data_IF_484654969922
#
_entry.id   IF_484654969922
#
_cell.length_a   1.000
_cell.length_b   1.000
_cell.length_c   1.000
_cell.angle_alpha   90.00
_cell.angle_beta   90.00
_cell.angle_gamma   90.00
#
_symmetry.space_group_name_H-M   'P 1'
#
loop_
_entity.id
_entity.type
_entity.pdbx_description
1 polymer ?
#
# COMPACT_ATOMS: atom_id res chain seq x y z
N UNK A 1 -10.28 -20.09 -0.76
CA UNK A 1 -9.38 -20.42 -1.60
C UNK A 1 -8.43 -19.46 -2.35
N UNK A 2 -7.52 -19.58 -2.91
CA UNK A 2 -6.38 -18.89 -3.99
C UNK A 2 -6.54 -18.49 -5.16
N UNK A 3 -6.32 -17.32 -5.69
CA UNK A 3 -7.14 -16.67 -6.71
C UNK A 3 -5.42 -15.39 -6.86
N UNK A 4 -5.44 -15.01 -8.13
CA UNK A 4 -4.84 -14.00 -8.94
C UNK A 4 -5.45 -13.21 -9.68
N UNK A 5 -4.39 -13.05 -10.68
CA UNK A 5 -5.16 -12.09 -12.21
C UNK A 5 -5.28 -10.65 -12.09
N UNK A 6 -5.58 -10.57 -10.34
CA UNK A 6 -6.25 -8.73 -10.17
C UNK A 6 -4.58 -7.99 -10.10
N UNK A 7 -3.94 -7.91 -9.86
CA UNK A 7 -2.81 -7.57 -9.65
C UNK A 7 -2.97 -6.38 -8.02
N UNK A 8 -3.60 -6.55 -7.38
CA UNK A 8 -3.61 -6.30 -5.92
C UNK A 8 -3.81 -7.45 -5.09
N UNK A 9 -3.49 -7.40 -3.96
CA UNK A 9 -4.10 -8.46 -2.65
C UNK A 9 -4.53 -7.76 -2.01
N UNK A 10 -5.43 -9.15 -1.41
CA UNK A 10 -6.43 -8.43 -0.32
C UNK A 10 -6.77 -10.30 0.03
N UNK A 11 -7.67 -10.13 1.05
CA UNK A 11 -8.06 -11.03 2.08
C UNK A 11 -9.42 -10.85 1.48
N UNK A 12 -10.25 -11.36 0.79
CA UNK A 12 -11.88 -11.24 0.52
C UNK A 12 -12.79 -12.35 1.94
N UNK A 13 -13.48 -11.18 2.43
CA UNK A 13 -14.68 -11.93 3.50
C UNK A 13 -15.20 -12.99 2.41
N UNK A 14 -15.42 -14.12 3.41
CA UNK A 14 -16.16 -15.61 2.80
C UNK A 14 -17.40 -15.28 2.41
N UNK A 15 -18.00 -15.83 1.29
CA UNK A 15 -18.96 -15.60 0.09
C UNK A 15 -19.49 -17.07 -0.03
N UNK A 16 -20.14 -17.55 0.70
CA UNK A 16 -20.76 -18.73 1.18
C UNK A 16 -20.03 -19.75 1.70
N UNK A 17 -19.18 -19.31 3.19
CA UNK A 17 -17.96 -20.01 3.75
C UNK A 17 -16.69 -20.34 3.41
N UNK A 18 -16.50 -19.64 1.74
CA UNK A 18 -15.33 -19.93 1.39
C UNK A 18 -14.59 -18.09 1.45
N UNK A 19 -13.43 -18.11 2.46
CA UNK A 19 -12.58 -17.16 2.26
C UNK A 19 -11.87 -17.04 0.88
N UNK A 20 -11.71 -15.84 0.00
CA UNK A 20 -10.61 -15.76 -1.03
C UNK A 20 -9.54 -15.16 -0.27
N UNK A 21 -8.05 -15.73 -0.53
CA UNK A 21 -6.97 -15.03 -0.83
C UNK A 21 -6.74 -14.49 -1.92
N UNK A 22 -6.83 -13.10 -2.39
CA UNK A 22 -6.26 -12.79 -3.59
C UNK A 22 -4.86 -12.47 -3.81
N UNK A 23 -3.94 -12.75 -4.61
CA UNK A 23 -2.51 -12.28 -4.75
C UNK A 23 -2.01 -11.29 -5.57
N UNK A 24 -1.36 -10.34 -4.76
CA UNK A 24 -0.53 -10.00 -6.20
C UNK A 24 -0.15 -10.19 -7.11
N UNK A 25 0.28 -10.01 -7.81
CA UNK A 25 1.46 -10.46 -9.58
C UNK A 25 2.92 -10.32 -9.04
N UNK A 26 3.14 -11.81 -9.86
CA UNK A 26 4.74 -11.38 -9.64
C UNK A 26 5.37 -10.62 -10.51
N UNK A 27 5.25 -9.68 -11.38
CA UNK A 27 5.44 -8.55 -12.39
C UNK A 27 5.42 -7.78 -11.82
N UNK A 28 4.81 -7.11 -10.47
CA UNK A 28 4.57 -5.51 -10.13
C UNK A 28 3.23 -4.84 -10.87
N UNK A 29 3.39 -4.07 -11.00
CA UNK A 29 2.46 -3.46 -11.95
C UNK A 29 2.88 -3.29 -13.52
N UNK A 30 1.64 -4.44 -14.13
CA UNK A 30 2.24 -4.82 -15.48
C UNK A 30 3.44 -4.64 -15.94
N UNK A 31 4.92 -5.42 -15.16
CA UNK A 31 6.40 -5.16 -15.26
C UNK A 31 6.93 -3.88 -16.00
N UNK A 32 6.19 -2.89 -15.00
CA UNK A 32 7.17 -1.37 -14.58
C UNK A 32 7.81 -0.99 -13.40
N UNK A 33 7.37 -2.52 -12.11
CA UNK A 33 8.06 -2.13 -10.98
C UNK A 33 8.47 -3.42 -9.83
N UNK A 34 8.99 -3.13 -9.32
CA UNK A 34 8.91 -4.07 -8.23
C UNK A 34 7.48 -4.23 -6.83
N UNK A 35 6.62 -3.45 -7.64
CA UNK A 35 5.56 -2.72 -6.49
C UNK A 35 4.12 -3.13 -7.16
N UNK A 36 2.94 -3.96 -6.53
CA UNK A 36 1.68 -3.40 -7.33
C UNK A 36 0.88 -2.63 -7.46
N UNK A 37 0.48 -1.57 -8.37
CA UNK A 37 -0.47 -0.49 -8.15
C UNK A 37 -1.16 -0.39 -6.56
N UNK A 38 -1.41 -1.14 -5.75
CA UNK A 38 -1.53 -1.10 -4.42
C UNK A 38 -0.79 -1.12 -3.49
N UNK A 39 0.87 -1.13 -4.21
CA UNK A 39 1.86 -0.51 -3.28
C UNK A 39 2.38 -1.32 -2.62
N UNK A 40 1.86 -3.11 -2.75
CA UNK A 40 2.44 -4.06 -2.05
C UNK A 40 3.56 -4.64 -3.02
N UNK A 41 4.49 -4.90 -2.28
CA UNK A 41 5.79 -5.63 -3.60
C UNK A 41 5.28 -6.57 -4.14
N UNK A 42 5.97 -6.98 -5.31
CA UNK A 42 5.84 -8.16 -5.82
C UNK A 42 6.76 -8.92 -5.40
N UNK A 43 6.04 -10.33 -5.49
CA UNK A 43 6.60 -11.68 -4.51
C UNK A 43 5.26 -12.58 -4.20
N UNK A 44 5.79 -13.09 -3.16
CA UNK A 44 5.19 -14.16 -2.56
C UNK A 44 4.70 -14.13 -1.42
N UNK A 45 3.22 -14.96 -1.21
CA UNK A 45 2.82 -14.91 0.22
C UNK A 45 3.35 -16.48 0.65
N UNK A 46 3.45 -16.41 2.38
CA UNK A 46 4.11 -17.98 2.60
C UNK A 46 2.46 -18.02 3.53
N UNK A 47 1.90 -19.11 3.49
CA UNK A 47 1.33 -19.88 4.58
C UNK A 47 1.51 -21.19 5.43
N UNK A 48 1.73 -20.93 6.39
CA UNK A 48 1.34 -22.26 6.97
C UNK A 48 0.34 -22.76 7.38
N UNK A 49 0.00 -24.23 7.14
CA UNK A 49 -1.04 -24.96 7.49
C UNK A 49 -1.03 -25.84 7.93
N UNK A 50 -1.23 -25.82 9.19
CA UNK A 50 -1.67 -27.10 10.34
C UNK A 50 -2.33 -28.19 10.49
N UNK A 51 -2.56 -29.33 10.06
CA UNK A 51 -4.33 -29.84 9.80
C UNK A 51 -5.13 -28.89 8.85
N UNK A 52 -6.52 -28.32 9.67
CA UNK A 52 -7.67 -28.00 8.55
C UNK A 52 -7.16 -26.06 8.74
N UNK A 53 -6.28 -25.87 9.88
CA UNK A 53 -6.23 -24.41 9.51
C UNK A 53 -5.26 -24.09 9.69
N UNK A 54 -4.99 -22.32 9.22
CA UNK A 54 -3.62 -21.48 8.98
C UNK A 54 -3.44 -21.28 10.09
N UNK A 55 -2.18 -21.32 10.26
CA UNK A 55 -1.55 -21.02 11.50
C UNK A 55 -0.44 -19.19 11.61
N UNK A 56 -0.15 -19.51 9.96
CA UNK A 56 0.32 -18.42 9.61
C UNK A 56 0.23 -17.44 8.04
N UNK A 57 1.02 -16.48 7.91
CA UNK A 57 0.69 -15.97 6.90
C UNK A 57 1.48 -14.43 6.20
N UNK A 58 2.25 -14.28 5.92
CA UNK A 58 3.40 -13.42 5.48
C UNK A 58 3.65 -13.23 3.85
N UNK A 59 3.80 -11.75 3.88
CA UNK A 59 4.76 -11.60 2.20
C UNK A 59 5.89 -11.59 2.34
N UNK A 60 6.44 -12.40 1.12
CA UNK A 60 7.75 -12.07 1.27
C UNK A 60 7.58 -11.19 -0.27
N UNK A 61 8.91 -9.99 -0.41
CA UNK A 61 9.00 -9.41 -1.84
C UNK A 61 10.64 -9.66 -2.28
N UNK A 62 10.59 -9.39 -3.71
CA UNK A 62 11.55 -10.45 -4.40
C UNK A 62 12.95 -9.25 -4.42
N UNK A 63 13.32 -8.66 -4.26
CA UNK A 63 14.03 -7.52 -3.73
C UNK A 63 14.85 -7.38 -2.56
N UNK A 64 16.38 -7.10 -2.29
CA UNK A 64 16.97 -6.83 -0.92
C UNK A 64 15.88 -5.89 0.00
N UNK A 65 15.53 -5.23 -0.99
CA UNK A 65 14.79 -4.08 0.24
C UNK A 65 13.75 -4.53 0.76
N UNK A 66 13.31 -5.59 0.32
CA UNK A 66 11.55 -5.77 0.81
C UNK A 66 11.30 -7.46 0.90
N UNK A 67 12.28 -8.32 0.63
CA UNK A 67 12.71 -9.89 0.92
C UNK A 67 12.76 -10.51 2.47
N UNK A 68 12.29 -9.11 3.33
CA UNK A 68 12.18 -9.71 5.30
C UNK A 68 10.97 -9.64 5.33
N UNK A 69 10.59 -10.63 6.11
CA UNK A 69 8.96 -10.97 6.69
C UNK A 69 8.43 -9.86 7.56
N UNK A 70 9.48 -9.21 7.72
CA UNK A 70 8.85 -7.77 8.80
C UNK A 70 8.91 -7.04 7.86
N UNK A 71 9.18 -6.83 6.35
CA UNK A 71 8.72 -5.87 5.47
C UNK A 71 6.79 -5.92 5.27
N UNK A 72 5.87 -5.55 6.07
CA UNK A 72 4.28 -5.72 6.02
C UNK A 72 3.69 -4.28 5.81
N UNK A 73 4.29 -3.17 5.92
CA UNK A 73 3.79 -1.87 6.65
C UNK A 73 4.61 -0.80 5.64
N UNK A 74 3.77 0.17 4.72
CA UNK A 74 4.39 1.33 4.04
C UNK A 74 3.70 2.39 4.88
N UNK A 75 4.16 3.47 5.08
CA UNK A 75 3.32 4.96 5.96
C UNK A 75 4.01 6.02 5.43
N UNK A 76 2.74 6.76 4.84
CA UNK A 76 3.36 8.03 4.09
C UNK A 76 2.18 9.33 4.68
N UNK A 77 2.53 10.61 4.57
CA UNK A 77 2.00 11.88 5.04
C UNK A 77 0.80 11.60 4.29
N UNK A 78 -0.44 12.21 4.47
CA UNK A 78 -1.62 12.09 3.87
C UNK A 78 -1.37 13.74 3.60
N UNK A 79 -0.30 14.98 3.04
CA UNK A 79 -0.33 16.21 2.29
C UNK A 79 0.68 15.83 1.29
N UNK A 80 1.24 14.39 1.04
CA UNK A 80 1.86 14.04 -0.24
C UNK A 80 1.74 14.00 -1.66
N UNK A 81 2.43 14.46 -2.35
CA UNK A 81 2.21 14.62 -3.63
C UNK A 81 3.14 13.44 -4.15
N UNK A 82 2.22 12.68 -4.68
CA UNK A 82 2.82 11.78 -5.48
C UNK A 82 2.71 11.74 -7.19
N UNK A 83 3.99 11.42 -8.01
CA UNK A 83 4.12 11.37 -9.45
C UNK A 83 5.56 12.06 -10.14
N UNK A 84 5.18 12.57 -11.00
CA UNK A 84 6.45 13.15 -12.06
C UNK A 84 6.08 13.93 -12.97
N UNK A 85 6.90 14.09 -14.55
CA UNK A 85 6.62 14.82 -15.29
C UNK A 85 5.03 14.33 -15.87
N UNK A 86 5.17 13.27 -16.07
CA UNK A 86 3.15 13.11 -16.61
C UNK A 86 2.06 12.76 -15.90
N UNK A 87 2.07 13.40 -14.73
CA UNK A 87 1.00 13.39 -13.90
C UNK A 87 1.17 13.87 -12.10
N UNK A 88 0.77 14.76 -11.80
CA UNK A 88 0.84 14.88 -10.03
C UNK A 88 -0.33 14.14 -9.24
N UNK A 89 -0.39 13.69 -8.51
CA UNK A 89 -1.30 12.85 -7.26
C UNK A 89 -1.28 13.59 -6.16
N UNK A 90 -1.70 14.78 -5.85
CA UNK A 90 -1.88 15.14 -4.10
C UNK A 90 -3.07 14.55 -3.35
N UNK A 91 -2.79 13.76 -2.48
CA UNK A 91 -3.91 13.26 -1.04
C UNK A 91 -4.19 14.95 -0.29
N UNK A 92 -5.38 15.34 -0.19
CA UNK A 92 -5.93 16.55 0.54
C UNK A 92 -6.11 16.05 1.85
N UNK A 93 -4.82 15.62 2.27
CA UNK A 93 -4.82 16.16 3.98
C UNK A 93 -4.05 16.85 4.30
N UNK A 94 -3.73 17.30 5.73
CA UNK A 94 -2.95 17.61 6.53
C UNK A 94 -1.44 17.30 6.66
N UNK A 95 -0.41 17.01 7.19
CA UNK A 95 0.61 16.63 7.74
C UNK A 95 0.30 15.68 8.83
N UNK A 96 -0.68 15.76 9.49
CA UNK A 96 -0.92 15.43 10.61
C UNK A 96 -1.87 13.81 10.19
N UNK A 97 -1.84 13.96 8.99
CA UNK A 97 -3.04 12.42 8.84
C UNK A 97 -1.82 11.54 7.87
N UNK A 98 -1.98 10.17 8.66
CA UNK A 98 -0.90 9.02 7.97
C UNK A 98 -2.22 8.34 7.13
N UNK A 99 -1.26 8.05 6.22
CA UNK A 99 -2.02 6.63 5.50
C UNK A 99 -1.11 5.76 5.64
N UNK A 100 -1.88 4.53 5.55
CA UNK A 100 -0.76 3.28 5.94
C UNK A 100 -1.59 1.98 5.26
N UNK A 101 -0.52 1.83 4.65
CA UNK A 101 -0.80 0.85 3.58
C UNK A 101 -0.04 -0.36 4.38
N UNK A 102 -0.89 -1.71 4.71
CA UNK A 102 -0.46 -2.63 5.78
C UNK A 102 -0.70 -4.02 4.89
N UNK A 103 0.17 -4.64 3.91
CA UNK A 103 0.18 -5.50 3.00
C UNK A 103 -0.49 -6.26 3.28
N UNK A 104 -1.88 -6.84 2.52
CA UNK A 104 -2.80 -8.18 3.05
C UNK A 104 -3.67 -7.71 4.39
N UNK A 105 -3.19 -6.57 4.92
CA UNK A 105 -3.65 -5.91 6.37
C UNK A 105 -5.66 -5.85 5.76
N UNK A 106 -6.79 -6.71 6.76
CA UNK A 106 -7.91 -6.28 6.71
C UNK A 106 -8.45 -5.92 7.74
N UNK A 107 -9.74 -6.18 8.07
CA UNK A 107 -10.73 -5.92 9.37
C UNK A 107 -10.05 -6.57 10.50
N UNK A 108 -9.38 -7.66 10.15
CA UNK A 108 -8.88 -9.06 11.56
C UNK A 108 -7.47 -8.38 12.15
N UNK A 109 -7.17 -7.22 11.33
CA UNK A 109 -5.50 -7.14 11.49
C UNK A 109 -5.96 -5.99 12.91
N UNK A 110 -5.01 -5.78 13.86
CA UNK A 110 -4.98 -4.20 14.51
C UNK A 110 -3.75 -3.51 14.16
N UNK A 111 -3.89 -2.47 13.63
CA UNK A 111 -3.29 -1.42 13.32
C UNK A 111 -2.86 -0.22 14.54
N UNK A 112 -2.03 -0.15 15.27
CA UNK A 112 -1.50 0.46 16.23
C UNK A 112 -0.66 2.01 15.86
N UNK A 113 -0.28 3.13 16.44
CA UNK A 113 0.00 4.15 16.18
C UNK A 113 0.68 4.58 17.40
N UNK A 114 1.73 4.49 18.06
CA UNK A 114 2.84 5.14 18.59
C UNK A 114 3.55 6.56 18.09
N UNK A 115 2.98 7.50 18.93
CA UNK A 115 3.94 9.09 18.69
C UNK A 115 4.62 9.05 20.41
N UNK A 116 5.98 9.17 19.96
CA UNK A 116 6.94 9.86 21.16
C UNK A 116 6.87 8.06 21.87
N UNK A 117 7.27 6.79 21.28
CA UNK A 117 6.75 5.31 21.80
C UNK A 117 5.71 5.01 22.53
N UNK A 118 4.78 5.89 22.87
CA UNK A 118 3.19 6.31 23.74
C UNK A 118 2.74 5.87 22.86
N UNK A 119 1.09 4.51 22.79
CA UNK A 119 0.06 4.32 21.85
C UNK A 119 -0.32 5.23 22.30
N UNK A 120 -0.77 5.84 20.91
CA UNK A 120 -1.89 7.04 20.78
C UNK A 120 -2.90 6.59 20.51
N UNK A 121 -3.19 5.66 19.56
CA UNK A 121 -4.46 4.92 19.11
C UNK A 121 -4.04 3.91 17.86
N UNK A 122 -5.14 3.42 17.58
CA UNK A 122 -5.88 2.59 16.24
C UNK A 122 -5.76 3.11 15.43
N UNK A 123 -5.19 3.00 14.27
CA UNK A 123 -5.44 3.32 12.61
C UNK A 123 -6.56 2.51 12.17
N UNK A 124 -7.44 3.28 11.64
CA UNK A 124 -8.75 3.21 10.91
C UNK A 124 -8.67 1.90 9.43
N UNK A 125 -9.37 1.20 9.10
CA UNK A 125 -9.06 0.70 7.46
C UNK A 125 -10.21 1.25 7.05
N UNK A 126 -10.01 2.13 5.83
CA UNK A 126 -10.63 2.80 4.83
C UNK A 126 -11.47 1.95 4.41
N UNK A 127 -12.92 2.53 4.39
CA UNK A 127 -14.00 1.89 3.46
C UNK A 127 -13.42 1.76 1.66
N UNK A 128 -13.26 0.65 1.22
CA UNK A 128 -13.22 0.68 -0.38
C UNK A 128 -13.55 1.75 -1.20
N UNK A 129 -13.06 3.04 -1.58
CA UNK A 129 -13.41 3.41 -2.86
C UNK A 129 -11.49 3.67 -4.09
N UNK A 130 -12.03 2.98 -4.81
CA UNK A 130 -11.54 3.54 -6.08
C UNK A 130 -11.66 4.95 -7.07
N UNK A 131 -10.51 5.77 -7.29
CA UNK A 131 -10.62 6.73 -8.30
C UNK A 131 -9.99 6.26 -9.30
N UNK A 132 -10.52 6.63 -10.22
CA UNK A 132 -9.59 6.90 -11.48
C UNK A 132 -9.72 7.55 -12.80
N UNK A 133 -9.25 8.01 -13.46
CA UNK A 133 -9.29 9.04 -14.57
C UNK A 133 -8.70 8.70 -15.72
N UNK A 134 -9.84 8.68 -16.51
CA UNK A 134 -9.86 8.17 -18.12
C UNK A 134 -8.93 8.30 -18.72
N UNK A 135 -8.10 9.97 -18.71
CA UNK A 135 -6.94 10.66 -18.94
C UNK A 135 -6.22 11.39 -18.49
N UNK A 136 -4.99 11.72 -18.10
CA UNK A 136 -4.44 12.55 -17.42
C UNK A 136 -3.48 13.80 -18.48
N UNK A 137 -2.83 14.84 -18.36
CA UNK A 137 -2.67 15.67 -18.75
C UNK A 137 -1.02 16.08 -18.63
N UNK A 138 0.17 16.32 -19.15
CA UNK A 138 1.11 16.13 -19.10
C UNK A 138 1.47 17.47 -17.86
N UNK A 139 2.16 17.31 -17.07
CA UNK A 139 2.59 18.48 -15.85
C UNK A 139 1.60 18.76 -15.15
N UNK A 140 0.34 17.90 -14.98
CA UNK A 140 -0.45 18.68 -14.29
C UNK A 140 -1.01 17.84 -13.08
N UNK A 141 -1.18 18.64 -11.75
CA UNK A 141 -1.57 17.94 -10.78
C UNK A 141 -3.16 17.66 -10.15
N UNK A 142 -3.28 16.76 -9.98
CA UNK A 142 -4.80 16.59 -9.41
C UNK A 142 -4.74 16.36 -8.11
N UNK A 143 -5.49 16.99 -7.48
CA UNK A 143 -6.18 16.72 -6.15
C UNK A 143 -6.67 15.32 -6.18
N UNK A 144 -6.31 14.73 -5.27
CA UNK A 144 -7.53 13.54 -5.36
C UNK A 144 -8.45 13.81 -4.24
N UNK A 145 -9.77 12.53 -4.31
CA UNK A 145 -10.76 12.09 -3.28
C UNK A 145 -10.18 11.76 -1.94
N UNK A 146 -10.32 12.38 -1.08
CA UNK A 146 -10.17 12.48 0.83
C UNK A 146 -10.14 11.06 1.03
N UNK A 147 -11.28 10.57 0.37
CA UNK A 147 -11.83 9.16 1.08
C UNK A 147 -10.97 8.08 -0.13
N UNK A 148 -10.09 8.16 -1.19
CA UNK A 148 -10.27 7.14 -2.32
C UNK A 148 -8.78 6.05 -1.47
N UNK A 149 -9.28 5.26 -1.13
CA UNK A 149 -8.30 3.97 -0.89
C UNK A 149 -7.16 4.09 -2.06
N UNK A 150 -6.94 4.41 -3.13
CA UNK A 150 -5.91 4.14 -4.18
C UNK A 150 -4.34 4.43 -3.29
N UNK A 151 -3.24 3.79 -3.65
CA UNK A 151 -1.83 3.58 -2.89
C UNK A 151 -1.73 4.92 -4.26
N UNK A 152 -1.82 6.38 -3.79
CA UNK A 152 -1.06 7.19 -4.80
C UNK A 152 0.02 7.43 -4.89
N UNK A 153 0.60 6.92 -4.16
CA UNK A 153 2.40 6.48 -4.18
C UNK A 153 2.60 5.47 -5.56
N UNK A 154 2.47 4.80 -5.56
CA UNK A 154 2.57 3.57 -6.42
C UNK A 154 1.95 4.44 -7.70
N UNK A 155 0.42 4.30 -7.67
CA UNK A 155 -0.20 5.49 -8.90
C UNK A 155 0.71 6.35 -9.39
N UNK A 156 1.07 7.47 -8.82
CA UNK A 156 1.95 8.18 -8.68
C UNK A 156 2.89 7.90 -9.34
N UNK A 157 3.96 6.66 -9.49
CA UNK A 157 4.90 6.29 -9.71
C UNK A 157 4.97 6.15 -11.09
N UNK A 158 3.87 4.86 -10.90
CA UNK A 158 3.60 4.34 -12.70
C UNK A 158 2.87 5.33 -14.07
N UNK A 159 1.92 6.02 -13.18
CA UNK A 159 1.25 7.56 -14.42
C UNK A 159 2.28 8.50 -14.43
N UNK A 160 2.51 9.11 -13.37
CA UNK A 160 3.09 10.19 -13.04
C UNK A 160 4.85 10.18 -13.38
N UNK A 161 6.06 9.16 -12.64
CA UNK A 161 6.97 9.03 -13.29
C UNK A 161 7.07 8.24 -14.69
N UNK A 162 6.72 7.13 -14.74
CA UNK A 162 6.62 6.16 -15.85
C UNK A 162 6.65 6.61 -16.88
N UNK A 163 5.40 7.57 -17.60
CA UNK A 163 3.74 7.67 -18.31
C UNK A 163 3.16 6.29 -18.77
N UNK A 164 3.40 5.46 -17.42
CA UNK A 164 1.93 4.69 -17.71
C UNK A 164 0.71 4.79 -17.68
N UNK A 165 -0.24 4.10 -18.33
CA UNK A 165 -1.37 4.42 -17.92
C UNK A 165 -2.69 5.71 -18.44
N UNK A 166 -1.69 6.55 -18.82
CA UNK A 166 -1.90 7.66 -19.13
C UNK A 166 -3.17 8.51 -19.50
N UNK A 167 -3.66 7.16 -20.57
CA UNK A 167 -5.19 7.29 -21.13
C UNK A 167 -5.96 5.68 -20.93
N UNK A 168 -5.67 5.36 -19.71
CA UNK A 168 -6.37 4.29 -19.49
C UNK A 168 -6.23 3.84 -17.41
N UNK A 169 -7.18 3.60 -16.98
CA UNK A 169 -7.82 3.18 -15.96
C UNK A 169 -7.27 1.97 -15.44
N UNK A 170 -6.69 1.14 -15.64
CA UNK A 170 -5.93 -0.02 -15.21
C UNK A 170 -4.92 0.22 -14.45
N UNK A 171 -4.37 1.54 -14.65
CA UNK A 171 -3.24 2.06 -13.44
C UNK A 171 -3.49 2.31 -12.19
N UNK A 172 -4.63 2.49 -11.65
CA UNK A 172 -5.50 3.20 -10.82
C UNK A 172 -6.16 1.85 -9.70
N UNK A 173 -4.91 0.57 -9.65
CA UNK A 173 -5.30 -0.15 -9.06
C UNK A 173 -6.46 -0.65 -7.82
N UNK A 174 -7.01 -1.21 -7.49
CA UNK A 174 -7.70 -1.54 -6.32
C UNK A 174 -7.33 -1.37 -4.65
N UNK A 175 -7.03 -1.02 -3.60
CA UNK A 175 -7.01 -1.02 -2.51
C UNK A 175 -7.88 -1.45 -1.96
N UNK A 176 -7.42 -2.38 -0.74
CA UNK A 176 -8.20 -2.78 0.73
C UNK A 176 -8.12 -2.63 1.89
N UNK A 177 -6.47 -2.34 1.62
CA UNK A 177 -5.69 -2.63 3.03
C UNK A 177 -4.52 -1.18 3.44
N UNK A 178 -5.36 -0.33 2.95
CA UNK A 178 -4.95 1.35 3.12
C UNK A 178 -5.89 1.73 4.84
N UNK A 179 -4.89 2.17 5.64
CA UNK A 179 -5.08 2.62 6.73
C UNK A 179 -5.27 4.01 7.19
N UNK A 180 -5.91 4.63 8.12
CA UNK A 180 -5.52 5.92 8.49
C UNK A 180 -5.93 6.33 9.52
N UNK A 181 -5.11 7.37 9.98
CA UNK A 181 -4.75 7.55 11.48
C UNK A 181 -4.63 9.33 11.48
N UNK A 182 -4.97 9.84 12.58
CA UNK A 182 -4.67 11.62 12.58
C UNK A 182 -3.79 11.37 13.79
N UNK A 183 -2.73 12.31 13.72
CA UNK A 183 -2.05 12.55 14.65
C UNK A 183 -2.21 13.62 15.79
N UNK A 184 -2.16 13.11 16.75
CA UNK A 184 -2.28 14.38 18.11
C UNK A 184 -1.46 15.27 18.08
N UNK A 185 -0.14 14.88 17.77
CA UNK A 185 1.32 16.09 17.75
C UNK A 185 1.49 15.27 16.29
N UNK A 186 2.05 16.49 15.36
CA UNK A 186 2.03 16.44 13.82
C UNK A 186 3.63 16.36 14.26
N UNK A 187 4.34 16.46 15.13
CA UNK A 187 5.58 16.73 15.50
C UNK A 187 6.34 15.27 16.13
N UNK A 188 5.86 14.42 16.30
CA UNK A 188 6.01 13.48 17.23
C UNK A 188 6.51 12.36 16.28
N UNK A 189 7.73 11.49 16.94
CA UNK A 189 8.23 10.77 16.01
C UNK A 189 6.78 9.30 15.99
N UNK A 190 7.17 8.37 14.97
CA UNK A 190 5.68 7.83 14.40
C UNK A 190 6.77 6.19 14.39
N UNK A 191 5.67 5.33 15.22
CA UNK A 191 5.80 4.07 15.03
C UNK A 191 4.51 3.41 14.70
N UNK A 192 4.20 2.58 13.66
CA UNK A 192 3.02 1.74 13.57
C UNK A 192 3.19 0.43 13.79
N UNK A 193 2.54 -0.02 14.34
CA UNK A 193 3.04 -1.86 14.85
C UNK A 193 1.54 -2.32 13.97
N UNK A 194 1.72 -2.98 13.37
CA UNK A 194 0.62 -3.98 12.92
C UNK A 194 0.59 -5.23 13.23
N UNK A 195 -0.27 -5.60 13.80
CA UNK A 195 -0.23 -7.19 14.62
C UNK A 195 -1.72 -7.97 13.77
N UNK A 196 -1.26 -9.21 12.78
CA UNK A 196 -2.05 -9.53 12.05
C UNK A 196 -2.80 -10.77 12.89
N UNK A 197 -3.83 -12.17 12.72
CA UNK A 197 -4.68 -12.73 13.17
C UNK A 197 -3.66 -13.82 13.85
N UNK A 198 -2.82 -14.07 13.40
CA UNK A 198 -2.15 -15.23 14.11
C UNK A 198 -1.39 -15.10 15.18
N UNK A 199 -1.36 -13.62 14.87
CA UNK A 199 -0.44 -12.60 16.01
C UNK A 199 1.12 -12.39 16.08
N UNK A 200 0.99 -12.17 14.52
CA UNK A 200 2.58 -11.81 14.46
C UNK A 200 2.08 -10.06 14.21
N UNK A 201 3.18 -10.01 14.60
CA UNK A 201 3.46 -8.12 15.00
C UNK A 201 4.84 -7.67 14.05
N UNK A 202 3.95 -6.60 13.09
CA UNK A 202 5.51 -5.94 12.05
C UNK A 202 5.46 -4.27 12.29
N UNK A 203 6.74 -3.87 12.58
CA UNK A 203 6.93 -2.49 12.67
C UNK A 203 7.52 -1.74 11.60
N UNK A 204 6.89 -0.71 11.62
CA UNK A 204 7.53 0.82 10.24
C UNK A 204 7.75 1.91 11.51
N UNK A 205 8.64 3.04 11.38
CA UNK A 205 9.30 3.84 11.97
C UNK A 205 9.53 4.68 10.67
N UNK A 206 9.33 4.44 9.49
CA UNK A 206 9.80 5.32 8.82
C UNK A 206 8.18 6.18 8.24
N UNK A 207 7.85 7.16 7.79
CA UNK A 207 7.26 8.11 6.87
C UNK A 207 7.46 8.69 6.16
N UNK A 208 6.95 8.46 4.96
CA UNK A 208 7.55 8.92 3.57
C UNK A 208 6.87 10.26 3.80
N UNK A 209 7.10 11.51 3.32
CA UNK A 209 7.10 13.05 3.61
C UNK A 209 7.67 13.77 2.37
N UNK A 210 7.91 12.74 1.76
CA UNK A 210 9.05 13.74 0.59
C UNK A 210 8.30 13.74 -0.94
N UNK A 211 7.39 14.89 -1.37
CA UNK A 211 6.68 14.61 -2.36
C UNK A 211 7.73 13.80 -3.68
N UNK A 212 6.61 13.40 -4.12
CA UNK A 212 7.17 12.40 -5.43
C UNK A 212 8.51 11.59 -5.54
N UNK A 213 9.28 11.21 -3.95
CA UNK A 213 10.06 10.52 -4.00
C UNK A 213 9.61 9.01 -3.92
N UNK A 214 10.94 8.49 -4.96
CA UNK A 214 10.96 6.89 -5.04
C UNK A 214 12.26 6.57 -4.91
N UNK A 215 12.35 4.92 -4.30
CA UNK A 215 13.20 4.42 -4.09
C UNK A 215 14.15 3.73 -4.70
N UNK A 216 15.21 3.40 -4.70
CA UNK A 216 15.76 2.99 -5.93
C UNK A 216 15.31 1.35 -6.20
N UNK A 217 14.96 0.74 -5.10
CA UNK A 217 14.42 -0.71 -5.34
C UNK A 217 12.73 -0.81 -5.68
N UNK A 218 12.14 0.63 -5.71
CA UNK A 218 11.06 0.21 -6.94
C UNK A 218 11.13 0.27 -8.01
N UNK A 219 12.41 0.44 -8.80
CA UNK A 219 12.51 0.64 -9.94
C UNK A 219 13.00 -0.91 -10.77
N UNK A 220 12.26 -1.66 -11.91
CA UNK A 220 12.55 -2.83 -12.61
C UNK A 220 14.28 -2.59 -13.19
N UNK A 221 15.42 -3.36 -12.86
CA UNK A 221 16.63 -3.48 -13.26
C UNK A 221 17.33 -1.59 -12.92
N UNK A 222 18.03 -1.97 -12.84
CA UNK A 222 19.21 -0.53 -13.03
C UNK A 222 19.13 0.07 -14.63
N UNK A 223 18.48 0.75 -14.18
CA UNK A 223 18.53 1.66 -16.06
C UNK A 223 19.41 2.00 -16.13
N UNK A 224 20.80 1.06 -16.90
CA UNK A 224 22.06 2.23 -17.37
C UNK A 224 21.21 3.09 -19.01
#
# INVERSE_FOLDING_TARGET
>A
MFSGHTHYKRYAPSVGGIAEHIHAAVCGQWWWSNVEGDGAPNGYTVYKIEGTSFKDEYSIGMNNSMNTRDYQIRVYAGNTTNGGNYAKFKWPHDASRLMINVFNGDSRWKVQVYENDVLSGTATLMSYKRQTYESVTSGTTYTVDASSTNDWWAVGYHIGVRGRGRTSTSYYTSMFHMYTYTLKDPSASVKVVATDPYGNSYTCTSVITTDCWYPAYMKFGNVN
#
